data_IF_622213423191
#
_entry.id   IF_622213423191
#
_cell.length_a   1.000
_cell.length_b   1.000
_cell.length_c   1.000
_cell.angle_alpha   90.00
_cell.angle_beta   90.00
_cell.angle_gamma   90.00
#
_symmetry.space_group_name_H-M   'P 1'
#
loop_
_entity.id
_entity.type
_entity.pdbx_description
1 polymer ?
#
# COMPACT_ATOMS: atom_id res chain seq x y z
N UNK A 1 -12.12 -18.84 -9.12
CA UNK A 1 -11.69 -17.99 -8.35
C UNK A 1 -10.05 -17.55 -9.13
N UNK A 2 -10.23 -15.92 -9.98
CA UNK A 2 -8.65 -15.59 -10.51
C UNK A 2 -8.53 -15.41 -9.58
N UNK A 3 -6.85 -16.17 -9.52
CA UNK A 3 -5.73 -16.12 -8.74
C UNK A 3 -5.08 -14.63 -8.63
N UNK A 4 -5.06 -14.74 -7.58
CA UNK A 4 -4.53 -13.21 -7.01
C UNK A 4 -3.24 -12.90 -7.93
N UNK A 5 -2.73 -11.71 -8.93
CA UNK A 5 -2.13 -12.29 -10.20
C UNK A 5 -0.28 -11.43 -9.39
N UNK A 6 -0.68 -10.65 -8.11
CA UNK A 6 0.77 -9.64 -7.67
C UNK A 6 1.34 -10.91 -6.40
N UNK A 7 0.52 -12.09 -6.02
CA UNK A 7 1.34 -12.92 -5.85
C UNK A 7 2.42 -13.72 -5.93
N UNK A 8 2.35 -13.75 -7.19
CA UNK A 8 3.95 -14.58 -7.88
C UNK A 8 4.90 -13.66 -7.29
N UNK A 9 5.03 -12.50 -8.11
CA UNK A 9 5.69 -11.75 -7.67
C UNK A 9 6.55 -11.34 -6.06
N UNK A 10 5.29 -11.24 -5.43
CA UNK A 10 5.82 -10.43 -3.99
C UNK A 10 6.23 -11.67 -3.46
N UNK A 11 6.37 -13.06 -3.58
CA UNK A 11 6.92 -14.33 -3.56
C UNK A 11 8.26 -14.48 -3.81
N UNK A 12 8.40 -14.19 -4.93
CA UNK A 12 9.98 -13.74 -5.59
C UNK A 12 10.69 -12.63 -5.14
N UNK A 13 9.99 -11.77 -4.57
CA UNK A 13 10.90 -10.61 -3.90
C UNK A 13 10.96 -10.39 -2.07
N UNK A 14 10.66 -12.22 -2.06
CA UNK A 14 10.58 -12.39 -0.67
C UNK A 14 9.50 -12.14 0.44
N UNK A 15 8.58 -11.42 -0.09
CA UNK A 15 7.04 -11.28 0.59
C UNK A 15 6.26 -12.12 1.01
N UNK A 16 6.15 -13.00 2.33
CA UNK A 16 5.09 -13.92 2.46
C UNK A 16 3.76 -12.83 2.40
N UNK A 17 3.00 -13.83 1.61
CA UNK A 17 1.52 -13.44 1.27
C UNK A 17 0.64 -14.45 1.90
N UNK A 18 -0.39 -14.31 2.60
CA UNK A 18 -1.85 -15.04 3.40
C UNK A 18 -2.45 -14.72 3.26
N UNK A 19 -3.64 -15.33 3.44
CA UNK A 19 -5.52 -14.87 2.75
C UNK A 19 -5.26 -13.75 3.90
N UNK A 20 -6.45 -12.80 3.51
CA UNK A 20 -6.74 -12.04 4.49
C UNK A 20 -8.73 -11.79 4.42
N UNK A 21 -8.71 -11.98 6.11
CA UNK A 21 -10.32 -12.33 5.95
C UNK A 21 -10.96 -11.19 6.58
N UNK A 22 -12.52 -11.53 6.92
CA UNK A 22 -13.30 -10.24 7.23
C UNK A 22 -13.42 -10.68 8.46
N UNK A 23 -12.29 -9.80 9.43
CA UNK A 23 -12.97 -10.07 11.49
C UNK A 23 -12.19 -11.23 11.24
N UNK A 24 -13.45 -11.99 12.21
CA UNK A 24 -13.41 -13.66 12.64
C UNK A 24 -14.07 -14.34 11.62
N UNK A 25 -14.35 -13.80 10.24
CA UNK A 25 -15.48 -15.50 10.01
C UNK A 25 -14.06 -15.78 8.84
N UNK A 26 -14.86 -16.86 8.04
CA UNK A 26 -14.01 -17.02 6.86
C UNK A 26 -14.77 -16.08 5.30
N UNK A 27 -14.64 -15.24 5.92
CA UNK A 27 -15.09 -14.60 4.17
C UNK A 27 -13.57 -13.88 3.61
N UNK A 28 -13.42 -14.53 2.85
CA UNK A 28 -12.04 -13.81 2.18
C UNK A 28 -12.14 -12.50 1.28
N UNK A 29 -11.39 -11.62 2.21
CA UNK A 29 -11.27 -10.03 1.49
C UNK A 29 -9.79 -10.01 0.86
N UNK A 30 -9.54 -10.75 0.57
CA UNK A 30 -7.85 -10.58 -0.34
C UNK A 30 -6.91 -11.66 -0.14
N UNK A 31 -5.09 -10.76 0.41
CA UNK A 31 -4.25 -11.31 0.47
C UNK A 31 -3.67 -10.29 1.30
N UNK A 32 -3.05 -10.63 2.47
CA UNK A 32 -1.91 -9.51 3.13
C UNK A 32 -0.42 -9.97 2.88
N UNK A 33 0.25 -9.24 3.85
CA UNK A 33 1.85 -9.33 4.01
C UNK A 33 2.00 -8.85 4.90
N UNK A 34 3.15 -8.41 5.52
CA UNK A 34 3.63 -7.85 6.65
C UNK A 34 5.15 -7.18 6.43
N UNK A 35 5.26 -5.57 6.02
CA UNK A 35 6.88 -5.11 6.03
C UNK A 35 7.34 -4.07 6.60
N UNK A 36 8.99 -3.79 7.48
CA UNK A 36 8.30 -2.23 8.05
C UNK A 36 7.91 -2.46 9.13
N UNK A 37 7.33 -3.38 9.83
CA UNK A 37 5.91 -3.14 10.88
C UNK A 37 4.46 -2.99 10.49
N UNK A 38 3.97 -2.63 9.26
CA UNK A 38 3.28 -2.48 8.64
C UNK A 38 2.05 -3.80 7.90
N UNK A 39 1.42 -4.06 8.74
CA UNK A 39 0.56 -5.34 7.53
C UNK A 39 -0.37 -4.25 6.75
N UNK A 40 -0.41 -4.96 5.51
CA UNK A 40 -1.04 -4.43 4.12
C UNK A 40 -1.91 -5.77 3.51
N UNK A 41 -3.13 -5.11 3.75
CA UNK A 41 -4.27 -6.43 2.77
C UNK A 41 -4.22 -5.88 2.09
N UNK A 42 -4.66 -6.21 0.42
CA UNK A 42 -5.06 -5.65 -0.61
C UNK A 42 -6.43 -6.97 -1.74
N UNK A 43 -6.88 -6.73 -2.68
CA UNK A 43 -7.61 -7.32 -3.67
C UNK A 43 -7.46 -7.03 -4.81
N UNK A 44 -7.57 -7.81 -5.54
CA UNK A 44 -7.35 -7.26 -7.35
C UNK A 44 -8.70 -7.58 -8.06
N UNK A 45 -9.30 -6.09 -8.51
CA UNK A 45 -10.35 -6.54 -9.34
C UNK A 45 -10.22 -6.05 -11.08
N UNK A 46 -10.18 -6.97 -11.75
CA UNK A 46 -9.71 -6.44 -12.83
C UNK A 46 -8.07 -6.10 -12.90
N UNK A 47 -7.98 -4.88 -13.93
CA UNK A 47 -6.62 -4.39 -13.51
C UNK A 47 -6.76 -3.43 -11.96
N UNK A 48 -7.88 -3.46 -11.08
CA UNK A 48 -7.73 -2.46 -10.09
C UNK A 48 -7.38 -2.96 -8.97
N UNK A 49 -6.71 -2.45 -8.09
CA UNK A 49 -5.82 -3.40 -7.39
C UNK A 49 -6.47 -2.42 -5.35
N UNK A 50 -7.23 -2.98 -4.63
CA UNK A 50 -7.71 -1.89 -3.24
C UNK A 50 -6.82 -2.55 -2.31
N UNK A 51 -6.60 -1.82 -1.93
CA UNK A 51 -6.50 -1.59 -0.19
C UNK A 51 -7.45 -1.39 0.43
N UNK A 52 -7.47 -3.02 1.11
CA UNK A 52 -8.58 -3.41 2.33
C UNK A 52 -7.95 -2.70 3.61
N UNK A 53 -6.58 -3.09 4.10
CA UNK A 53 -6.59 -2.70 5.12
C UNK A 53 -5.23 -2.19 4.77
N UNK A 54 -4.41 -1.08 5.31
CA UNK A 54 -2.75 -0.73 5.94
C UNK A 54 -3.22 -0.80 7.42
N UNK A 55 -2.32 -1.22 8.07
CA UNK A 55 -2.25 -0.85 9.78
C UNK A 55 -0.63 -1.11 10.23
N UNK A 56 -0.23 -0.66 11.71
CA UNK A 56 0.79 -0.98 12.00
C UNK A 56 0.77 -2.00 12.86
N UNK A 57 1.66 -3.55 12.76
CA UNK A 57 1.31 -4.44 13.53
C UNK A 57 1.65 -4.32 15.50
N UNK A 58 2.01 -3.44 15.45
CA UNK A 58 2.41 -2.50 16.76
C UNK A 58 2.95 -1.12 17.13
N UNK A 59 2.05 -0.62 17.95
CA UNK A 59 1.52 0.56 17.89
C UNK A 59 3.56 1.47 18.29
N UNK A 60 4.15 0.58 18.27
CA UNK A 60 5.70 1.43 18.91
C UNK A 60 6.58 0.75 17.37
N UNK A 61 5.90 -0.10 16.36
CA UNK A 61 6.97 -0.70 15.32
C UNK A 61 6.39 -0.04 14.08
N UNK A 62 7.25 0.48 13.21
CA UNK A 62 6.94 1.11 11.97
C UNK A 62 6.20 2.28 11.57
N UNK A 63 6.82 3.51 12.69
CA UNK A 63 6.55 4.71 12.86
C UNK A 63 8.02 5.47 12.23
N UNK A 64 9.09 5.12 11.43
CA UNK A 64 9.70 5.42 11.02
C UNK A 64 9.25 5.35 9.01
N UNK A 65 9.09 4.02 8.83
CA UNK A 65 8.08 4.32 7.79
C UNK A 65 6.97 3.41 7.62
N UNK A 66 5.82 4.21 8.50
CA UNK A 66 4.58 3.80 7.79
C UNK A 66 3.86 2.99 6.94
N UNK A 67 4.62 3.16 6.01
CA UNK A 67 3.60 3.56 4.25
C UNK A 67 4.52 2.40 3.34
N UNK A 68 5.91 2.03 4.23
CA UNK A 68 7.30 0.98 3.11
C UNK A 68 5.92 -0.16 2.96
N UNK A 69 5.26 -0.86 3.60
CA UNK A 69 4.29 -1.69 3.16
C UNK A 69 3.90 -1.19 1.26
N UNK A 70 3.02 -0.18 1.12
CA UNK A 70 2.28 0.70 0.64
C UNK A 70 3.15 0.68 -0.88
N UNK A 71 4.91 0.90 -0.55
CA UNK A 71 5.61 1.14 -1.95
C UNK A 71 6.12 -0.47 -2.22
N UNK A 72 6.01 -1.39 -1.68
CA UNK A 72 6.02 -2.84 -1.61
C UNK A 72 5.07 -3.13 -2.77
N UNK A 73 3.66 -3.18 -2.47
CA UNK A 73 2.65 -3.27 -3.27
C UNK A 73 2.84 -2.21 -4.51
N UNK A 74 2.96 -0.57 -4.70
CA UNK A 74 2.92 -0.34 -5.75
C UNK A 74 3.98 -0.53 -6.35
N UNK A 75 5.20 -1.37 -6.39
CA UNK A 75 6.22 -1.93 -7.22
C UNK A 75 5.78 -2.83 -7.56
N UNK A 76 4.85 -4.20 -6.75
CA UNK A 76 4.17 -5.26 -7.29
C UNK A 76 3.40 -4.83 -8.44
N UNK A 77 2.62 -3.74 -8.22
CA UNK A 77 1.25 -3.68 -9.23
C UNK A 77 2.32 -3.17 -10.59
N UNK A 78 3.05 -2.11 -10.46
CA UNK A 78 3.91 -1.39 -11.33
C UNK A 78 4.25 -2.86 -12.71
N UNK A 79 4.96 -3.83 -11.76
CA UNK A 79 5.77 -4.59 -12.53
C UNK A 79 4.62 -5.45 -13.16
N UNK A 80 3.62 -6.06 -12.33
CA UNK A 80 2.59 -6.97 -12.79
C UNK A 80 1.46 -6.47 -13.34
N UNK A 81 0.68 -4.95 -13.28
CA UNK A 81 -0.46 -5.17 -13.93
C UNK A 81 0.15 -3.42 -14.79
N UNK A 82 1.26 -3.07 -14.73
CA UNK A 82 1.94 -2.03 -15.67
C UNK A 82 1.53 -0.50 -15.17
N UNK A 83 2.14 0.48 -15.69
CA UNK A 83 2.19 1.99 -15.29
C UNK A 83 1.05 2.77 -15.11
N UNK A 84 -0.32 2.27 -15.82
CA UNK A 84 -1.56 3.03 -15.27
C UNK A 84 -2.37 1.92 -14.58
N UNK A 85 -2.04 0.83 -14.15
CA UNK A 85 -3.00 0.14 -12.80
C UNK A 85 -2.80 1.31 -11.92
N UNK A 86 -4.43 1.31 -11.13
CA UNK A 86 -4.48 2.62 -9.99
C UNK A 86 -4.60 1.01 -8.93
N UNK A 87 -3.90 2.11 -7.66
CA UNK A 87 -4.26 1.54 -6.40
C UNK A 87 -5.92 2.17 -5.63
N UNK A 88 -6.78 1.55 -5.01
CA UNK A 88 -7.73 2.39 -4.72
C UNK A 88 -7.71 1.83 -3.06
N UNK A 89 -8.33 3.03 -2.02
CA UNK A 89 -8.66 2.33 -0.96
C UNK A 89 -9.06 3.18 0.28
N UNK A 90 -9.79 2.99 0.81
CA UNK A 90 -9.91 4.04 2.51
C UNK A 90 -8.78 3.18 3.11
N UNK A 91 -7.57 4.04 3.93
CA UNK A 91 -6.68 3.47 4.61
C UNK A 91 -6.99 3.92 6.15
N UNK A 92 -7.70 2.86 6.44
CA UNK A 92 -7.47 3.57 8.44
C UNK A 92 -6.54 3.22 8.66
N UNK A 93 -4.84 3.62 8.28
CA UNK A 93 -4.00 3.23 8.90
C UNK A 93 -4.03 3.23 10.17
N UNK A 94 -4.03 4.34 10.80
CA UNK A 94 -4.05 5.13 11.79
C UNK A 94 -5.08 5.23 12.97
N UNK A 95 -6.06 4.48 12.57
CA UNK A 95 -7.47 4.49 13.65
C UNK A 95 -6.06 4.04 15.16
N UNK A 96 -6.20 4.34 15.94
CA UNK A 96 -5.91 4.64 16.88
C UNK A 96 -4.03 5.31 16.85
N UNK A 97 -3.81 5.64 16.37
CA UNK A 97 -2.57 6.34 16.03
C UNK A 97 -2.45 8.11 16.62
N UNK A 98 -1.40 8.45 17.26
CA UNK A 98 -1.30 9.77 17.72
C UNK A 98 -1.11 10.87 16.34
N UNK A 99 -0.76 9.97 14.92
CA UNK A 99 -0.86 11.03 13.62
C UNK A 99 -2.19 11.13 13.41
N UNK A 100 -2.58 12.52 12.87
CA UNK A 100 -4.11 13.10 12.19
C UNK A 100 -3.77 12.09 11.28
N UNK A 101 -4.70 12.17 10.34
CA UNK A 101 -5.51 11.80 9.28
C UNK A 101 -5.31 13.11 8.46
N UNK A 102 -4.75 13.60 8.87
CA UNK A 102 -4.22 15.04 7.59
C UNK A 102 -2.64 14.68 7.51
N UNK A 103 -1.62 14.09 8.24
CA UNK A 103 -0.70 13.18 7.70
C UNK A 103 -0.33 12.24 6.09
N UNK A 104 -1.89 11.47 6.52
CA UNK A 104 -1.99 10.37 5.89
C UNK A 104 -2.61 11.22 4.63
N UNK A 105 -3.36 11.86 4.39
CA UNK A 105 -3.86 12.68 3.45
C UNK A 105 -2.63 13.86 2.73
N UNK A 106 -1.68 13.78 3.18
CA UNK A 106 -0.49 14.53 2.99
C UNK A 106 0.30 13.77 2.31
N UNK A 107 0.26 12.32 3.07
CA UNK A 107 1.34 11.63 2.00
C UNK A 107 0.44 10.53 0.90
N UNK A 108 -0.70 10.51 0.77
CA UNK A 108 -1.41 10.37 0.02
C UNK A 108 -1.71 11.60 -1.66
N UNK A 109 -1.65 12.65 -1.59
CA UNK A 109 -1.57 13.65 -2.39
C UNK A 109 -0.41 14.27 -2.77
N UNK A 110 0.16 14.13 -1.82
CA UNK A 110 1.86 15.14 -2.15
C UNK A 110 3.25 13.68 -2.44
N UNK A 111 3.01 12.73 -2.03
CA UNK A 111 4.14 11.72 -1.73
C UNK A 111 4.09 10.63 -2.72
N UNK A 112 2.93 10.75 -3.42
CA UNK A 112 2.28 9.58 -4.16
C UNK A 112 1.40 10.00 -5.28
N UNK A 113 1.28 11.53 -5.19
CA UNK A 113 0.30 11.79 -6.66
C UNK A 113 -1.59 11.83 -6.17
N UNK A 114 -1.04 11.16 -5.04
CA UNK A 114 -3.17 10.74 -5.18
C UNK A 114 -4.13 11.73 -5.25
N UNK A 115 -5.27 11.45 -6.30
CA UNK A 115 -6.40 11.68 -6.21
C UNK A 115 -7.17 11.39 -5.42
N UNK A 116 -8.07 12.49 -3.96
CA UNK A 116 -8.88 12.32 -3.21
C UNK A 116 -10.10 12.23 -4.13
N UNK A 117 -10.67 11.05 -4.31
CA UNK A 117 -12.38 10.90 -5.10
C UNK A 117 -13.74 11.27 -4.29
N UNK A 118 -13.27 10.73 -2.87
CA UNK A 118 -14.37 11.70 -1.87
C UNK A 118 -13.67 11.43 -0.93
N UNK A 119 -14.33 11.53 0.61
CA UNK A 119 -14.06 12.02 1.73
C UNK A 119 -13.13 10.80 2.42
N UNK A 120 -12.07 10.82 2.55
CA UNK A 120 -11.18 10.02 3.07
C UNK A 120 -10.82 8.29 1.98
N UNK A 121 -11.23 8.78 0.62
CA UNK A 121 -11.15 7.42 -0.22
C UNK A 121 -9.33 7.88 -1.37
N UNK A 122 -9.06 7.13 -1.52
CA UNK A 122 -7.92 7.77 -2.52
C UNK A 122 -7.50 6.90 -3.85
N UNK A 123 -6.98 7.56 -4.62
CA UNK A 123 -6.80 7.01 -5.97
C UNK A 123 -5.49 7.13 -5.88
N UNK A 124 -4.57 6.03 -6.35
CA UNK A 124 -3.35 6.26 -6.99
C UNK A 124 -2.59 5.81 -8.38
N UNK A 125 -1.98 6.03 -8.59
CA UNK A 125 -1.34 5.23 -10.38
C UNK A 125 0.08 4.79 -9.49
N UNK A 126 0.55 3.03 -9.96
CA UNK A 126 1.48 2.82 -9.29
C UNK A 126 2.77 3.22 -9.45
N UNK A 127 2.67 3.56 -11.25
CA UNK A 127 3.89 4.57 -11.71
C UNK A 127 4.31 5.77 -10.99
N UNK A 128 3.07 6.20 -10.31
CA UNK A 128 3.53 7.87 -9.98
C UNK A 128 4.30 7.78 -8.32
N UNK A 129 4.26 6.75 -8.10
CA UNK A 129 4.26 6.58 -6.37
C UNK A 129 5.69 5.74 -6.65
N UNK A 130 5.87 4.89 -7.63
CA UNK A 130 7.15 4.48 -7.77
C UNK A 130 8.10 5.59 -8.05
N UNK A 131 7.67 6.35 -9.05
CA UNK A 131 8.73 7.48 -9.49
C UNK A 131 8.61 8.28 -8.63
N UNK A 132 7.99 8.54 -7.71
CA UNK A 132 8.40 9.75 -6.44
C UNK A 132 9.35 9.49 -5.26
N UNK A 133 9.06 7.96 -5.25
CA UNK A 133 10.30 7.14 -4.29
C UNK A 133 11.54 7.36 -5.10
N UNK A 134 12.21 7.31 -6.63
CA UNK A 134 13.25 7.49 -6.63
C UNK A 134 13.56 8.38 -6.97
N UNK A 135 12.87 9.60 -7.42
CA UNK A 135 13.31 10.82 -6.93
C UNK A 135 14.02 11.86 -6.06
N UNK A 136 13.08 10.90 -5.05
CA UNK A 136 13.53 11.46 -3.38
C UNK A 136 14.50 10.37 -2.91
N UNK A 137 15.02 9.26 -3.59
CA UNK A 137 16.32 8.51 -3.12
C UNK A 137 17.27 9.33 -3.71
N UNK A 138 17.76 10.02 -4.93
CA UNK A 138 18.58 10.86 -5.55
C UNK A 138 18.78 11.79 -5.26
N UNK A 139 17.50 12.56 -4.51
CA UNK A 139 17.72 13.84 -3.36
C UNK A 139 18.45 13.55 -2.28
N UNK A 140 18.15 12.49 -1.46
CA UNK A 140 19.02 12.30 -0.22
C UNK A 140 20.40 11.74 -0.79
N UNK A 141 20.60 11.45 -1.96
CA UNK A 141 21.87 11.00 -2.22
C UNK A 141 22.92 12.01 -2.39
N UNK A 142 22.14 13.48 -3.20
CA UNK A 142 22.97 14.35 -3.60
C UNK A 142 23.10 15.68 -2.64
N UNK A 143 22.50 15.03 -0.89
CA UNK A 143 22.66 15.87 0.18
C UNK A 143 24.03 15.49 0.99
N UNK A 144 24.29 14.32 0.81
CA UNK A 144 25.80 13.66 1.35
C UNK A 144 26.35 13.75 0.74
#
# INVERSE_FOLDING_TARGET
MTRDPLVGWLQAHGHDTRPHFLRHSTLPLGRKFVYGGCELAWRCEGGRVWIVMLRRVDGRHGLVNSFAALHVLAEAVLAVLGAQAKLYGKVQAMADSPLDGTRMARFYRRWTGAAELQSGWFELAAGQVCSLRTIRKRQIIDRT
#
